data_IF_885217387137
#
_entry.id   IF_885217387137
#
_cell.length_a   1.000
_cell.length_b   1.000
_cell.length_c   1.000
_cell.angle_alpha   90.00
_cell.angle_beta   90.00
_cell.angle_gamma   90.00
#
_symmetry.space_group_name_H-M   'P 1'
#
loop_
_entity.id
_entity.type
_entity.pdbx_description
1 polymer ?
#
# COMPACT_ATOMS: atom_id res chain seq x y z
N UNK A 1 -19.42 -2.40 -11.52
CA UNK A 1 -18.53 -1.76 -10.30
C UNK A 1 -18.16 0.09 -11.13
N UNK A 2 -18.76 0.56 -10.17
CA UNK A 2 -18.29 2.06 -10.51
C UNK A 2 -17.10 2.69 -10.26
N UNK A 3 -15.88 2.98 -10.45
CA UNK A 3 -14.70 3.62 -10.19
C UNK A 3 -14.91 4.51 -8.82
N UNK A 4 -14.54 4.85 -7.95
CA UNK A 4 -14.60 5.82 -7.52
C UNK A 4 -13.11 7.20 -7.27
N UNK A 5 -13.33 7.95 -7.59
CA UNK A 5 -11.91 8.64 -7.23
C UNK A 5 -11.50 8.71 -6.01
N UNK A 6 -10.04 8.46 -5.92
CA UNK A 6 -9.61 8.55 -4.48
C UNK A 6 -9.62 10.49 -4.35
N UNK A 7 -9.49 10.59 -2.88
CA UNK A 7 -9.39 12.31 -2.47
C UNK A 7 -7.95 12.68 -2.76
N UNK A 8 -7.82 13.73 -2.94
CA UNK A 8 -6.20 14.43 -3.18
C UNK A 8 -5.20 14.11 -1.87
N UNK A 9 -3.96 13.58 -2.12
CA UNK A 9 -3.30 13.15 -1.22
C UNK A 9 -2.24 14.31 -0.53
N UNK A 10 -1.88 14.66 0.86
CA UNK A 10 -1.15 15.30 1.25
C UNK A 10 0.09 15.90 0.10
N UNK A 11 0.73 17.05 0.19
CA UNK A 11 2.38 17.58 -0.72
C UNK A 11 2.67 17.03 0.54
N UNK A 12 2.71 16.90 1.96
CA UNK A 12 4.18 16.31 2.97
C UNK A 12 5.09 15.11 2.37
N UNK A 13 5.46 15.25 3.60
CA UNK A 13 6.86 14.09 3.24
C UNK A 13 6.10 12.63 3.78
N UNK A 14 5.21 12.52 4.22
CA UNK A 14 3.98 11.32 4.25
C UNK A 14 2.99 10.75 3.57
N UNK A 15 2.91 11.34 2.03
CA UNK A 15 2.32 11.27 1.04
C UNK A 15 2.36 9.57 1.12
N UNK A 16 3.67 9.03 0.94
CA UNK A 16 3.53 7.43 0.62
C UNK A 16 2.50 6.63 1.64
N UNK A 17 2.54 7.14 2.82
CA UNK A 17 2.27 6.48 4.10
C UNK A 17 0.09 6.29 3.50
N UNK A 18 -0.60 7.57 3.54
CA UNK A 18 -1.75 8.21 2.82
C UNK A 18 -1.79 7.16 0.93
N UNK A 19 -1.04 6.71 0.66
CA UNK A 19 -1.08 6.36 -0.67
C UNK A 19 -1.06 4.70 -0.41
N UNK A 20 -0.80 4.12 0.98
CA UNK A 20 -0.81 2.55 1.16
C UNK A 20 -1.82 1.94 1.79
N UNK A 21 -2.55 2.94 2.18
CA UNK A 21 -4.14 3.25 3.07
C UNK A 21 -5.15 3.28 1.66
N UNK A 22 -4.86 3.81 0.91
CA UNK A 22 -5.80 4.33 0.17
C UNK A 22 -5.99 2.90 -1.14
N UNK A 23 -4.40 2.44 -0.87
CA UNK A 23 -4.94 1.04 -2.01
C UNK A 23 -4.88 -0.30 -1.08
N UNK A 24 -4.50 -0.33 0.19
CA UNK A 24 -5.20 -1.25 0.90
C UNK A 24 -6.74 -0.98 1.17
N UNK A 25 -7.25 0.26 1.09
CA UNK A 25 -8.94 -0.06 1.01
C UNK A 25 -9.40 0.01 -0.22
N UNK A 26 -9.08 0.13 -1.19
CA UNK A 26 -9.53 -0.38 -2.72
C UNK A 26 -9.16 -2.21 -2.85
N UNK A 27 -8.27 -2.64 -2.24
CA UNK A 27 -7.65 -4.20 -2.20
C UNK A 27 -9.28 -4.40 -1.13
N UNK A 28 -9.62 -3.92 -0.34
CA UNK A 28 -10.63 -4.75 0.60
C UNK A 28 -11.73 -4.95 -0.22
N UNK A 29 -12.17 -3.95 -1.37
CA UNK A 29 -13.14 -3.99 -2.15
C UNK A 29 -13.37 -4.92 -3.13
N UNK A 30 -12.23 -5.25 -3.93
CA UNK A 30 -12.45 -6.08 -4.65
C UNK A 30 -10.80 -7.12 -4.96
N UNK A 31 -10.47 -7.57 -3.78
CA UNK A 31 -9.25 -8.38 -3.39
C UNK A 31 -8.94 -9.50 -4.51
N UNK A 32 -10.04 -9.88 -5.73
CA UNK A 32 -9.43 -10.70 -6.62
C UNK A 32 -8.62 -9.97 -7.69
N UNK A 33 -9.28 -8.49 -7.71
CA UNK A 33 -8.37 -7.87 -8.72
C UNK A 33 -6.71 -7.57 -8.58
N UNK A 34 -6.59 -7.67 -6.72
CA UNK A 34 -5.04 -7.19 -6.71
C UNK A 34 -4.17 -8.53 -6.74
N UNK A 35 -2.74 -7.70 -7.29
CA UNK A 35 -1.96 -8.55 -8.05
C UNK A 35 -0.76 -9.53 -6.50
N UNK A 36 -1.49 -10.18 -5.99
CA UNK A 36 -1.08 -10.99 -5.29
C UNK A 36 0.38 -12.35 -5.05
N UNK A 37 0.86 -12.23 -6.83
CA UNK A 37 1.98 -12.42 -6.82
C UNK A 37 3.40 -12.09 -6.61
N UNK A 38 3.36 -10.67 -6.27
CA UNK A 38 4.13 -9.46 -5.91
C UNK A 38 4.49 -9.95 -4.44
N UNK A 39 5.55 -9.90 -4.08
CA UNK A 39 6.17 -9.88 -2.83
C UNK A 39 6.38 -8.98 -1.83
N UNK A 40 5.45 -8.38 -1.48
CA UNK A 40 5.17 -6.99 -1.03
C UNK A 40 6.23 -6.89 -0.09
N UNK A 41 6.17 -7.76 0.87
CA UNK A 41 6.70 -7.51 2.12
C UNK A 41 7.61 -8.90 2.35
N UNK A 42 8.39 -8.95 1.42
CA UNK A 42 9.82 -9.50 1.11
C UNK A 42 10.96 -8.48 2.03
N UNK A 43 11.50 -9.25 2.86
CA UNK A 43 12.65 -8.79 3.81
C UNK A 43 13.72 -9.46 2.66
N UNK A 44 14.75 -8.52 2.02
CA UNK A 44 16.13 -9.15 0.86
C UNK A 44 16.65 -9.51 2.60
N UNK A 45 17.38 -11.02 1.92
CA UNK A 45 18.48 -11.08 2.30
C UNK A 45 20.42 -9.76 2.91
N UNK A 46 20.18 -9.77 3.89
CA UNK A 46 20.92 -9.05 4.19
C UNK A 46 20.41 -7.49 3.99
N UNK A 47 19.16 -7.30 4.35
CA UNK A 47 18.18 -5.71 4.76
C UNK A 47 19.08 -6.32 6.13
N UNK A 48 18.89 -4.66 7.00
CA UNK A 48 18.57 -4.45 8.64
C UNK A 48 17.36 -4.95 9.01
N UNK A 49 16.51 -5.21 10.13
CA UNK A 49 15.70 -5.46 10.53
C UNK A 49 15.06 -4.29 11.20
N UNK A 50 13.88 -4.12 10.55
CA UNK A 50 13.04 -2.58 10.98
C UNK A 50 13.78 -2.86 12.86
N UNK A 51 13.17 -1.33 13.23
CA UNK A 51 13.56 -1.02 14.37
C UNK A 51 12.35 -1.84 15.56
N UNK A 52 13.15 -2.27 16.42
CA UNK A 52 12.15 -3.39 17.70
C UNK A 52 11.22 -2.00 18.34
N UNK A 53 10.08 -2.03 18.55
CA UNK A 53 9.32 -0.90 18.86
C UNK A 53 9.32 -1.53 20.60
#
# INVERSE_FOLDING_TARGET
MQATRLAPLSEDANTAAELNIAIENAVLVAPEQFIWSYNRYKHPTGAELPPSN
#
